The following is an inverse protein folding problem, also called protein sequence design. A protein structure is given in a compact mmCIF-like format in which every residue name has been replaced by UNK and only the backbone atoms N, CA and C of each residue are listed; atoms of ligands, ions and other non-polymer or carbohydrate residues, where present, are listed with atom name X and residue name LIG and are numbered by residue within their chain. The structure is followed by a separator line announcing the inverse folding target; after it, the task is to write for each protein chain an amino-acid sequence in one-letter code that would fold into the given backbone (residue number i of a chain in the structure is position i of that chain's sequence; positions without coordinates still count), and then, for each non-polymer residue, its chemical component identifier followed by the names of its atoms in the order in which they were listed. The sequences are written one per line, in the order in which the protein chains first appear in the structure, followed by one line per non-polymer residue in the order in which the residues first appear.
data_IF_032775351003
#
_entry.id   IF_032775351003
#
_cell.length_a   1.000
_cell.length_b   1.000
_cell.length_c   1.000
_cell.angle_alpha   90.00
_cell.angle_beta   90.00
_cell.angle_gamma   90.00
#
_symmetry.space_group_name_H-M   'P 1'
#
loop_
_entity.id
_entity.type
_entity.pdbx_description
1 polymer ?
#
# COMPACT_ATOMS: atom_id res chain seq x y z
N UNK A 1 54.03 -39.73 -12.42
CA UNK A 1 54.57 -39.04 -11.69
C UNK A 1 53.03 -38.89 -10.47
N UNK A 2 53.10 -39.91 -9.35
CA UNK A 2 53.83 -39.99 -8.11
C UNK A 2 54.17 -38.70 -7.58
N UNK A 3 53.32 -38.50 -5.91
CA UNK A 3 53.00 -39.23 -4.92
C UNK A 3 52.17 -38.85 -3.86
N UNK A 4 51.65 -39.88 -3.39
CA UNK A 4 51.31 -39.94 -1.92
C UNK A 4 50.98 -38.82 -1.31
N UNK A 5 50.05 -38.50 -0.12
CA UNK A 5 49.36 -40.02 0.96
C UNK A 5 49.76 -39.58 1.86
N UNK A 6 48.94 -39.31 3.26
CA UNK A 6 48.77 -39.54 4.96
C UNK A 6 47.44 -39.14 5.00
N UNK A 7 46.41 -39.09 5.86
CA UNK A 7 45.32 -40.34 6.59
C UNK A 7 46.22 -40.09 8.24
N UNK A 8 45.09 -40.05 8.95
CA UNK A 8 44.87 -40.75 10.16
C UNK A 8 44.99 -39.57 11.60
N UNK A 9 44.60 -39.22 12.33
CA UNK A 9 43.91 -39.63 13.43
C UNK A 9 42.88 -39.13 14.44
N UNK A 10 41.47 -40.33 14.96
CA UNK A 10 40.43 -39.79 15.73
C UNK A 10 41.53 -39.33 17.74
N UNK A 11 40.89 -38.80 18.37
CA UNK A 11 40.50 -39.09 19.41
C UNK A 11 39.43 -38.06 20.15
N UNK A 12 38.65 -39.40 20.90
CA UNK A 12 37.85 -39.06 21.97
C UNK A 12 38.10 -38.61 22.70
N UNK A 13 37.71 -37.83 23.43
CA UNK A 13 37.42 -37.90 25.15
C UNK A 13 36.18 -37.20 25.98
N UNK A 14 35.36 -38.31 25.76
CA UNK A 14 34.88 -38.28 27.45
C UNK A 14 35.10 -37.40 28.80
N UNK A 15 34.07 -36.68 29.29
CA UNK A 15 32.86 -36.90 30.54
C UNK A 15 33.31 -35.86 31.69
N UNK A 16 31.97 -35.04 32.08
CA UNK A 16 31.60 -34.62 33.47
C UNK A 16 30.44 -33.71 33.16
N UNK A 17 29.22 -34.16 33.81
CA UNK A 17 27.91 -33.29 34.25
C UNK A 17 28.49 -32.76 35.69
N UNK A 18 27.22 -32.14 35.83
CA UNK A 18 26.99 -32.02 37.32
C UNK A 18 25.26 -31.66 36.92
N UNK A 19 24.49 -32.42 37.27
CA UNK A 19 22.94 -32.74 38.39
C UNK A 19 21.94 -31.22 37.66
N UNK A 20 21.17 -31.70 37.45
CA UNK A 20 19.59 -31.10 37.61
C UNK A 20 19.38 -30.69 39.03
N UNK A 21 18.67 -29.64 38.64
CA UNK A 21 17.39 -28.81 40.12
C UNK A 21 16.49 -28.55 38.58
N UNK A 22 15.47 -29.91 38.69
CA UNK A 22 14.10 -28.97 38.29
C UNK A 22 13.34 -28.32 39.15
N UNK A 23 13.05 -26.98 38.96
CA UNK A 23 11.96 -26.48 39.76
C UNK A 23 10.87 -26.41 38.55
N UNK A 24 9.94 -27.27 39.59
CA UNK A 24 8.43 -26.71 39.38
C UNK A 24 7.39 -25.58 39.42
N UNK A 25 6.58 -25.02 38.64
CA UNK A 25 5.77 -23.61 38.57
C UNK A 25 5.10 -23.68 39.51
N UNK A 26 5.61 -22.52 40.41
CA UNK A 26 4.49 -22.28 41.31
C UNK A 26 3.44 -21.64 40.55
N UNK A 27 2.36 -22.42 40.67
CA UNK A 27 1.20 -21.53 40.14
C UNK A 27 0.50 -20.48 41.55
N UNK A 28 0.44 -19.54 41.09
CA UNK A 28 -0.10 -18.07 42.50
C UNK A 28 -1.07 -17.61 41.49
N UNK A 29 -2.61 -18.42 42.17
CA UNK A 29 -4.02 -17.64 41.35
C UNK A 29 -4.03 -16.37 42.35
N UNK A 30 -3.62 -15.18 41.71
CA UNK A 30 -4.10 -14.52 42.62
C UNK A 30 -5.73 -13.67 41.86
N UNK A 31 -7.16 -13.99 42.74
CA UNK A 31 -8.49 -13.69 42.50
C UNK A 31 -8.82 -11.85 42.30
N UNK A 32 -9.34 -12.36 41.54
CA UNK A 32 -9.89 -10.70 40.89
C UNK A 32 -10.60 -9.92 42.28
N UNK A 33 -10.32 -9.03 42.78
CA UNK A 33 -10.76 -8.32 43.98
C UNK A 33 -11.64 -6.82 43.04
N UNK A 34 -12.98 -7.06 43.08
CA UNK A 34 -14.20 -6.32 42.43
C UNK A 34 -14.42 -5.58 43.53
N UNK A 35 -14.41 -4.62 43.14
CA UNK A 35 -14.63 -3.26 43.96
C UNK A 35 -15.89 -2.53 42.91
N UNK A 36 -17.32 -2.51 44.22
CA UNK A 36 -18.14 -1.85 43.84
C UNK A 36 -18.33 -0.04 43.59
N UNK A 37 -18.93 0.08 41.96
CA UNK A 37 -19.68 1.10 42.17
C UNK A 37 -19.14 2.70 43.32
N UNK A 38 -18.79 3.53 42.71
CA UNK A 38 -19.80 4.49 43.31
C UNK A 38 -20.02 5.78 42.22
N UNK A 39 -21.28 5.76 42.34
CA UNK A 39 -22.22 6.83 41.25
C UNK A 39 -21.41 8.06 42.16
N UNK A 40 -21.40 8.85 41.14
CA UNK A 40 -21.36 10.10 40.74
C UNK A 40 -22.23 11.36 40.31
N UNK A 41 -23.17 11.67 40.93
CA UNK A 41 -24.58 12.32 39.87
C UNK A 41 -23.64 13.68 39.08
N UNK A 42 -24.92 14.16 38.45
CA UNK A 42 -24.70 15.28 37.87
C UNK A 42 -24.12 16.31 38.03
N UNK A 43 -23.20 17.03 36.86
CA UNK A 43 -23.03 18.82 37.04
C UNK A 43 -23.33 18.94 35.40
N UNK A 44 -23.84 19.78 35.13
CA UNK A 44 -24.43 20.13 33.36
C UNK A 44 -22.92 21.20 33.31
N UNK A 45 -22.03 21.32 32.53
CA UNK A 45 -21.49 21.72 31.59
C UNK A 45 -21.74 21.45 30.49
N UNK A 46 -22.49 21.29 28.94
CA UNK A 46 -22.09 21.51 28.11
C UNK A 46 -22.10 23.19 27.56
N UNK A 47 -20.95 23.21 27.38
CA UNK A 47 -20.46 24.25 26.51
C UNK A 47 -18.89 24.64 26.35
N UNK A 48 -18.03 23.58 26.14
CA UNK A 48 -16.63 24.56 25.11
C UNK A 48 -16.73 23.95 24.03
N UNK A 49 -17.45 24.81 23.21
CA UNK A 49 -17.04 24.86 21.60
C UNK A 49 -15.26 25.40 21.64
N UNK A 50 -14.47 23.99 20.78
CA UNK A 50 -13.01 24.60 20.75
C UNK A 50 -13.51 26.05 20.06
N UNK A 51 -12.83 26.77 20.23
CA UNK A 51 -13.36 27.95 19.01
C UNK A 51 -12.08 27.90 18.68
N UNK A 52 -12.02 27.41 17.21
CA UNK A 52 -10.73 27.23 16.10
C UNK A 52 -10.05 28.97 15.54
N UNK A 53 -9.96 29.69 16.87
CA UNK A 53 -9.13 30.70 16.74
C UNK A 53 -7.83 31.56 17.23
N UNK A 54 -7.33 29.96 17.89
CA UNK A 54 -6.14 30.44 18.84
C UNK A 54 -5.35 28.95 18.47
N UNK A 55 -4.19 29.28 17.93
CA UNK A 55 -3.08 28.30 17.53
C UNK A 55 -2.01 28.44 18.93
N UNK A 56 -2.03 27.53 19.63
CA UNK A 56 -0.85 27.37 20.36
C UNK A 56 0.42 27.20 19.50
N UNK A 57 1.37 28.14 20.24
CA UNK A 57 3.07 28.10 19.18
C UNK A 57 3.62 28.00 20.87
N UNK A 58 4.87 26.93 20.66
CA UNK A 58 5.87 26.74 21.63
C UNK A 58 6.59 27.05 20.65
N UNK A 59 7.58 28.35 21.46
CA UNK A 59 9.27 28.44 20.27
C UNK A 59 10.51 28.25 21.73
N UNK A 60 11.28 27.65 21.25
CA UNK A 60 12.49 27.11 22.07
C UNK A 60 13.87 28.07 21.16
N UNK A 61 14.01 28.88 22.15
CA UNK A 61 15.26 29.71 21.92
C UNK A 61 16.04 28.69 22.02
N UNK A 62 17.81 28.77 21.29
CA UNK A 62 18.70 27.72 21.47
C UNK A 62 19.33 28.38 23.40
N UNK A 63 19.21 27.70 24.00
CA UNK A 63 20.09 27.58 25.35
C UNK A 63 19.00 27.39 26.61
N UNK A 64 17.92 27.31 26.39
CA UNK A 64 16.87 27.58 28.02
C UNK A 64 15.85 26.98 27.60
N UNK A 65 15.71 25.66 28.69
CA UNK A 65 15.05 24.49 28.38
C UNK A 65 12.91 25.10 29.00
N UNK A 66 13.11 26.66 29.00
CA UNK A 66 11.16 26.84 29.27
C UNK A 66 11.47 27.30 27.65
N UNK A 67 10.18 26.74 26.90
CA UNK A 67 9.46 27.57 25.48
C UNK A 67 8.48 28.49 26.25
N UNK A 68 8.59 29.35 25.35
CA UNK A 68 7.40 30.57 25.57
C UNK A 68 6.20 30.20 24.87
N UNK A 69 4.97 30.22 25.54
CA UNK A 69 4.05 30.40 24.90
C UNK A 69 3.70 31.58 24.57
N UNK A 70 3.21 31.56 23.16
CA UNK A 70 2.70 32.45 22.90
C UNK A 70 1.17 32.43 21.63
N UNK A 71 0.37 33.08 21.74
CA UNK A 71 -0.98 32.80 20.69
C UNK A 71 -1.16 33.44 19.60
N UNK A 72 -1.20 33.24 18.12
CA UNK A 72 -1.14 33.93 17.74
C UNK A 72 -2.97 34.06 16.97
N UNK A 73 -3.34 35.35 16.78
CA UNK A 73 -4.79 35.42 16.60
C UNK A 73 -5.01 35.35 14.46
N UNK A 74 -5.83 34.36 14.23
CA UNK A 74 -6.38 34.22 13.12
C UNK A 74 -7.08 35.10 12.57
N UNK A 75 -6.60 36.06 11.59
CA UNK A 75 -7.64 37.20 10.54
C UNK A 75 -8.73 36.38 10.68
N UNK A 76 -10.01 37.52 10.85
CA UNK A 76 -11.66 37.17 9.98
C UNK A 76 -11.12 37.07 8.79
N UNK A 77 -11.35 35.06 8.03
CA UNK A 77 -11.26 35.54 6.64
C UNK A 77 -10.52 34.41 6.22
N UNK A 78 -8.95 34.15 6.95
CA UNK A 78 -8.37 33.33 6.72
C UNK A 78 -8.81 31.87 6.88
N UNK A 79 -10.10 31.80 7.73
CA UNK A 79 -10.72 30.52 7.80
C UNK A 79 -12.02 30.21 6.60
N UNK A 80 -11.71 31.56 5.38
CA UNK A 80 -12.59 30.88 4.30
C UNK A 80 -11.84 30.17 3.37
N UNK A 81 -11.96 28.66 3.86
CA UNK A 81 -11.55 27.81 2.88
C UNK A 81 -12.93 28.40 1.32
N UNK A 82 -12.73 28.58 0.56
CA UNK A 82 -13.30 28.52 -0.69
C UNK A 82 -14.15 27.55 -0.58
N UNK A 83 -15.83 27.42 -0.93
CA UNK A 83 -16.90 26.33 -0.65
C UNK A 83 -16.62 25.17 -2.03
N UNK A 84 -15.59 25.30 -2.68
CA UNK A 84 -15.25 25.26 -3.79
C UNK A 84 -14.11 23.64 -3.40
N UNK A 85 -14.49 22.88 -2.47
CA UNK A 85 -13.89 21.79 -2.53
C UNK A 85 -13.96 20.85 -4.32
N UNK A 86 -13.74 21.06 -4.87
CA UNK A 86 -14.39 20.33 -6.30
C UNK A 86 -15.47 19.47 -5.92
N UNK A 87 -16.47 19.24 -6.31
CA UNK A 87 -17.25 17.93 -6.02
C UNK A 87 -16.67 16.90 -6.36
N UNK A 88 -16.41 15.66 -5.89
CA UNK A 88 -15.40 14.76 -6.65
C UNK A 88 -15.85 14.53 -7.72
N UNK A 89 -15.15 14.56 -9.03
CA UNK A 89 -16.15 14.55 -10.57
C UNK A 89 -17.14 12.99 -10.25
N UNK A 90 -17.86 13.37 -10.78
CA UNK A 90 -19.16 12.07 -10.86
C UNK A 90 -18.19 10.95 -10.93
N UNK A 91 -18.22 9.86 -10.32
CA UNK A 91 -17.62 8.19 -10.44
C UNK A 91 -18.20 8.23 -12.01
N UNK A 92 -16.87 8.42 -12.63
CA UNK A 92 -17.37 7.98 -13.98
C UNK A 92 -17.45 6.84 -14.35
N UNK A 93 -18.73 6.38 -14.29
CA UNK A 93 -19.03 4.96 -14.28
C UNK A 93 -18.64 4.21 -15.38
N UNK A 94 -19.24 4.60 -16.59
CA UNK A 94 -18.22 3.92 -17.85
C UNK A 94 -17.03 4.18 -17.71
N UNK A 95 -16.78 2.93 -17.65
CA UNK A 95 -15.46 2.28 -18.05
C UNK A 95 -15.90 1.87 -20.39
N UNK A 96 -15.40 2.69 -20.56
CA UNK A 96 -15.00 2.30 -22.11
C UNK A 96 -13.39 1.96 -22.81
N UNK A 97 -13.23 1.08 -22.99
CA UNK A 97 -11.98 0.80 -23.32
C UNK A 97 -11.72 1.27 -25.16
N UNK A 98 -10.37 1.45 -24.63
CA UNK A 98 -9.69 2.25 -26.03
C UNK A 98 -9.93 1.00 -27.07
N UNK A 99 -10.57 1.64 -28.59
CA UNK A 99 -10.90 0.39 -29.62
C UNK A 99 -9.83 0.44 -30.35
N UNK A 100 -9.49 -0.54 -30.87
CA UNK A 100 -8.45 -0.84 -32.14
C UNK A 100 -8.59 -0.01 -33.12
N UNK A 101 -9.52 0.47 -33.54
CA UNK A 101 -10.03 1.69 -34.56
C UNK A 101 -8.53 3.14 -34.12
N UNK A 102 -9.29 3.44 -33.15
CA UNK A 102 -8.88 4.72 -32.15
C UNK A 102 -7.26 4.75 -32.06
N UNK A 103 -6.87 3.34 -31.53
CA UNK A 103 -5.49 2.86 -30.80
C UNK A 103 -4.73 3.49 -32.34
N UNK A 104 -5.21 2.08 -33.87
CA UNK A 104 -4.77 2.23 -35.21
C UNK A 104 -3.94 3.97 -35.15
N UNK A 105 -5.46 4.44 -35.17
CA UNK A 105 -4.94 6.29 -35.31
C UNK A 105 -3.89 7.20 -34.48
N UNK A 106 -4.20 6.42 -33.16
CA UNK A 106 -3.03 7.38 -32.39
C UNK A 106 -1.75 7.43 -32.73
N UNK A 107 -1.32 8.73 -32.98
CA UNK A 107 0.34 8.88 -32.93
C UNK A 107 1.14 7.77 -32.56
N UNK A 108 2.70 7.68 -32.58
CA UNK A 108 3.28 6.66 -31.91
C UNK A 108 4.04 6.85 -30.44
N UNK A 109 3.82 7.89 -30.12
CA UNK A 109 3.98 8.54 -28.66
C UNK A 109 2.65 8.21 -27.74
N UNK A 110 1.48 8.45 -28.34
CA UNK A 110 0.39 8.52 -27.35
C UNK A 110 0.02 6.67 -27.67
N UNK A 111 0.26 6.07 -28.26
CA UNK A 111 -0.17 4.58 -28.39
C UNK A 111 1.17 4.11 -26.86
N UNK A 112 2.35 4.54 -27.27
CA UNK A 112 3.04 3.94 -26.26
C UNK A 112 2.28 4.30 -24.69
N UNK A 113 1.68 5.33 -24.84
CA UNK A 113 0.98 5.75 -23.07
C UNK A 113 -0.11 5.03 -22.93
N UNK A 114 -0.41 3.64 -23.39
CA UNK A 114 -1.93 2.76 -23.35
C UNK A 114 -1.29 1.17 -23.01
N UNK A 115 -1.72 0.70 -22.53
CA UNK A 115 -1.72 -0.52 -22.34
C UNK A 115 -2.43 -1.81 -23.05
N UNK A 116 -2.58 -1.30 -24.63
CA UNK A 116 -3.32 -1.76 -25.80
C UNK A 116 -2.83 -3.08 -25.67
N UNK A 117 -3.69 -4.12 -25.57
CA UNK A 117 -3.51 -5.60 -26.01
C UNK A 117 -2.54 -6.37 -24.87
N UNK A 118 -2.54 -5.77 -23.72
CA UNK A 118 -1.87 -6.19 -22.58
C UNK A 118 -2.54 -6.94 -21.64
N UNK A 119 -2.06 -8.21 -21.17
CA UNK A 119 -2.77 -8.91 -20.00
C UNK A 119 -2.15 -8.50 -18.85
N UNK A 120 -3.10 -8.26 -17.99
CA UNK A 120 -2.36 -7.19 -16.39
C UNK A 120 -3.15 -8.09 -15.16
N UNK A 121 -2.29 -8.56 -14.45
CA UNK A 121 -2.64 -8.95 -12.76
C UNK A 121 -2.95 -7.88 -11.92
N UNK A 122 -4.24 -7.56 -11.45
CA UNK A 122 -3.97 -6.33 -10.28
C UNK A 122 -4.54 -7.36 -8.71
N UNK A 123 -3.40 -7.24 -7.50
CA UNK A 123 -3.90 -7.94 -6.38
C UNK A 123 -4.79 -6.57 -5.46
N UNK A 124 -5.54 -7.06 -4.94
CA UNK A 124 -6.54 -5.89 -4.07
C UNK A 124 -7.26 -4.95 -5.06
N UNK A 125 -7.68 -6.01 -6.01
CA UNK A 125 -8.50 -5.31 -7.24
C UNK A 125 -10.33 -5.23 -6.99
N UNK A 126 -10.34 -5.79 -6.07
CA UNK A 126 -11.73 -5.68 -5.39
C UNK A 126 -12.28 -4.60 -5.04
N UNK A 127 -11.64 -3.79 -4.70
CA UNK A 127 -12.35 -2.52 -3.98
C UNK A 127 -11.12 -1.39 -3.93
N UNK A 128 -11.29 -0.22 -3.68
CA UNK A 128 -10.68 1.27 -3.86
C UNK A 128 -9.34 1.24 -4.90
N UNK A 129 -8.31 1.52 -4.58
CA UNK A 129 -7.09 2.41 -5.38
C UNK A 129 -6.72 0.99 -6.47
N UNK A 130 -6.92 -0.53 -6.20
CA UNK A 130 -6.75 -1.39 -7.16
C UNK A 130 -7.82 -1.26 -7.94
N UNK A 131 -9.15 -1.21 -7.33
CA UNK A 131 -10.16 -1.31 -8.71
C UNK A 131 -10.15 -0.39 -9.55
N UNK A 132 -9.58 1.05 -8.94
CA UNK A 132 -9.75 2.08 -9.85
C UNK A 132 -8.75 1.87 -10.67
N UNK A 133 -7.36 1.40 -10.67
CA UNK A 133 -6.65 0.96 -11.44
C UNK A 133 -6.53 0.19 -12.55
N UNK A 134 -7.51 -0.79 -11.91
CA UNK A 134 -7.94 -1.72 -13.04
C UNK A 134 -8.92 -1.12 -14.54
N UNK A 135 -10.05 -0.57 -13.80
CA UNK A 135 -10.72 0.90 -14.99
C UNK A 135 -10.23 1.15 -15.85
N UNK A 136 -9.03 1.89 -15.18
CA UNK A 136 -8.04 2.73 -16.01
C UNK A 136 -7.17 1.83 -17.03
N UNK A 137 -6.64 0.37 -16.38
CA UNK A 137 -6.02 -0.68 -17.47
C UNK A 137 -6.65 -1.05 -18.75
N UNK A 138 -8.14 -1.09 -18.07
CA UNK A 138 -9.56 -1.39 -19.25
C UNK A 138 -9.46 -0.23 -20.34
N UNK A 139 -9.38 0.85 -19.60
CA UNK A 139 -9.97 1.89 -20.53
C UNK A 139 -9.15 2.23 -21.47
N UNK A 140 -7.61 1.77 -20.90
CA UNK A 140 -6.33 2.21 -21.60
C UNK A 140 -6.16 0.95 -22.58
N UNK A 141 -7.28 0.30 -23.01
CA UNK A 141 -7.05 -0.85 -24.14
C UNK A 141 -6.79 -2.46 -23.32
N UNK A 142 -6.42 -2.68 -22.06
CA UNK A 142 -5.92 -3.71 -21.89
C UNK A 142 -6.70 -4.77 -22.13
N UNK A 143 -5.99 -5.81 -22.68
CA UNK A 143 -6.57 -7.34 -23.30
C UNK A 143 -7.23 -7.93 -21.80
N UNK A 144 -6.79 -8.60 -21.27
CA UNK A 144 -7.49 -9.32 -20.30
C UNK A 144 -7.22 -8.55 -19.15
N UNK A 145 -7.99 -8.62 -17.80
CA UNK A 145 -7.67 -7.65 -16.77
C UNK A 145 -7.93 -9.01 -15.33
N UNK A 146 -7.16 -9.24 -14.77
CA UNK A 146 -6.70 -10.36 -13.67
C UNK A 146 -7.22 -9.79 -12.20
N UNK A 147 -7.84 -9.87 -11.79
CA UNK A 147 -8.02 -9.81 -10.25
C UNK A 147 -7.49 -10.60 -9.22
N UNK A 148 -7.12 -10.48 -8.18
CA UNK A 148 -6.16 -11.43 -7.39
C UNK A 148 -6.98 -10.14 -6.00
N UNK A 149 -7.56 -11.01 -4.81
CA UNK A 149 -8.07 -10.32 -3.87
C UNK A 149 -8.65 -11.70 -2.88
N UNK A 150 -8.25 -11.36 -1.37
CA UNK A 150 -8.84 -12.70 -0.62
C UNK A 150 -10.35 -12.42 -0.58
N UNK A 151 -10.68 -11.52 -0.68
CA UNK A 151 -12.53 -11.50 -0.21
C UNK A 151 -13.23 -12.68 -1.54
N UNK A 152 -13.89 -13.21 -1.68
CA UNK A 152 -14.67 -13.91 -2.75
C UNK A 152 -15.61 -12.59 -3.83
N UNK A 153 -16.65 -12.40 -2.18
CA UNK A 153 -18.01 -11.91 -2.93
C UNK A 153 -17.51 -10.07 -3.54
N UNK A 154 -16.95 -9.67 -2.99
CA UNK A 154 -16.16 -8.55 -3.45
C UNK A 154 -15.52 -8.86 -5.02
N UNK A 155 -14.62 -9.72 -4.84
CA UNK A 155 -13.85 -10.13 -5.99
C UNK A 155 -14.55 -10.46 -7.26
N UNK A 156 -15.83 -11.55 -7.27
CA UNK A 156 -16.54 -11.57 -8.07
C UNK A 156 -17.61 -10.28 -8.33
N UNK A 157 -17.94 -9.80 -7.77
CA UNK A 157 -19.04 -8.25 -7.88
C UNK A 157 -18.06 -7.71 -8.94
N UNK A 158 -16.78 -7.32 -8.05
CA UNK A 158 -15.78 -6.36 -8.99
C UNK A 158 -15.96 -6.67 -10.32
N UNK A 159 -15.10 -7.99 -10.52
CA UNK A 159 -14.57 -8.90 -12.18
C UNK A 159 -16.21 -8.85 -12.82
N UNK A 160 -17.41 -8.87 -12.49
CA UNK A 160 -18.30 -9.11 -12.50
C UNK A 160 -18.94 -7.69 -13.27
N UNK A 161 -19.21 -6.72 -12.72
CA UNK A 161 -19.26 -5.42 -12.69
C UNK A 161 -17.90 -4.80 -13.86
N UNK A 162 -16.90 -4.73 -13.81
CA UNK A 162 -16.01 -4.75 -14.32
C UNK A 162 -16.08 -5.06 -15.95
N UNK A 163 -16.60 -6.14 -16.61
CA UNK A 163 -16.67 -7.18 -17.03
C UNK A 163 -18.07 -6.49 -17.96
N UNK A 164 -19.04 -6.12 -17.17
CA UNK A 164 -20.23 -5.77 -17.55
C UNK A 164 -20.24 -4.20 -18.65
N UNK A 165 -19.28 -3.56 -17.99
CA UNK A 165 -19.12 -1.74 -18.30
C UNK A 165 -17.98 -2.05 -19.24
N UNK A 166 -17.06 -2.95 -19.34
CA UNK A 166 -16.40 -2.75 -20.26
C UNK A 166 -16.36 -4.09 -21.42
N UNK A 167 -17.31 -5.31 -21.82
CA UNK A 167 -16.82 -6.10 -22.73
C UNK A 167 -15.74 -6.43 -22.74
N UNK A 168 -14.38 -6.13 -22.31
CA UNK A 168 -13.28 -6.99 -22.20
C UNK A 168 -13.47 -8.37 -21.06
N UNK A 169 -12.35 -9.26 -21.24
CA UNK A 169 -12.26 -10.68 -20.64
C UNK A 169 -11.23 -10.00 -18.95
N UNK A 170 -12.31 -10.61 -18.16
CA UNK A 170 -12.51 -9.89 -16.76
C UNK A 170 -12.21 -11.21 -15.74
N UNK A 171 -11.11 -11.79 -14.88
CA UNK A 171 -11.16 -12.98 -14.26
C UNK A 171 -10.61 -12.87 -13.02
N UNK A 172 -11.15 -13.51 -11.72
CA UNK A 172 -11.31 -13.16 -10.79
C UNK A 172 -10.45 -14.54 -10.43
N UNK A 173 -9.66 -14.38 -8.94
CA UNK A 173 -8.84 -15.41 -8.42
C UNK A 173 -8.84 -15.20 -6.98
N UNK A 174 -9.61 -16.15 -6.22
CA UNK A 174 -9.42 -15.80 -4.46
C UNK A 174 -8.14 -15.89 -4.02
N UNK A 175 -7.35 -14.81 -3.87
CA UNK A 175 -5.92 -15.33 -3.53
C UNK A 175 -5.72 -14.30 -2.08
N UNK A 176 -5.24 -15.24 -1.36
CA UNK A 176 -4.52 -14.26 0.07
C UNK A 176 -2.72 -13.58 -0.39
N UNK A 177 -2.67 -13.34 -0.10
CA UNK A 177 -0.89 -12.10 -0.39
C UNK A 177 -0.19 -12.86 0.43
N UNK A 178 -0.66 -13.66 1.97
CA UNK A 178 0.36 -14.44 2.62
C UNK A 178 0.53 -15.36 2.03
N UNK A 179 -0.20 -16.23 1.22
CA UNK A 179 0.17 -17.98 0.78
C UNK A 179 0.41 -17.93 -0.58
N UNK A 180 1.76 -18.18 -0.35
CA UNK A 180 2.71 -18.10 -1.53
C UNK A 180 2.65 -19.50 -2.93
N UNK A 181 1.93 -20.57 -2.30
CA UNK A 181 1.36 -21.72 -2.42
C UNK A 181 0.16 -21.47 -2.98
N UNK A 182 -0.96 -20.69 -3.19
CA UNK A 182 -1.86 -19.67 -3.44
C UNK A 182 -1.77 -19.25 -4.98
N UNK A 183 -0.92 -18.15 -4.63
CA UNK A 183 -0.27 -17.38 -5.49
C UNK A 183 0.21 -17.70 -6.61
N UNK A 184 1.49 -18.86 -6.37
CA UNK A 184 2.07 -19.43 -7.53
C UNK A 184 0.54 -20.32 -8.59
N UNK A 185 0.25 -21.55 -7.72
CA UNK A 185 -1.00 -21.92 -8.04
C UNK A 185 -1.89 -20.53 -9.13
N UNK A 186 -2.54 -19.84 -8.53
CA UNK A 186 -3.48 -18.64 -9.42
C UNK A 186 -2.64 -17.91 -10.86
N UNK A 187 -0.72 -17.61 -10.22
CA UNK A 187 -0.29 -17.42 -11.56
C UNK A 187 -0.28 -18.35 -12.68
N UNK A 188 0.43 -19.62 -12.56
CA UNK A 188 0.25 -20.65 -12.87
C UNK A 188 -0.99 -20.54 -13.76
N UNK A 189 -2.32 -20.60 -13.26
CA UNK A 189 -3.59 -20.76 -14.11
C UNK A 189 -3.70 -19.65 -15.22
N UNK A 190 -3.18 -18.56 -14.62
CA UNK A 190 -3.31 -17.56 -15.47
C UNK A 190 -2.43 -17.34 -17.00
N UNK A 191 -1.00 -17.85 -16.60
CA UNK A 191 -0.05 -18.67 -17.67
C UNK A 191 -0.82 -19.26 -18.58
N UNK A 192 -1.43 -20.24 -18.00
CA UNK A 192 -2.46 -21.36 -18.72
C UNK A 192 -3.27 -20.62 -19.86
N UNK A 193 -4.25 -19.78 -19.32
CA UNK A 193 -5.50 -19.51 -19.55
C UNK A 193 -5.20 -18.31 -20.62
N UNK A 194 -4.64 -17.69 -19.92
CA UNK A 194 -4.03 -15.82 -20.79
C UNK A 194 -3.10 -15.63 -21.31
N UNK A 195 -1.68 -16.60 -21.22
CA UNK A 195 -0.15 -16.46 -21.36
C UNK A 195 0.62 -15.89 -20.33
N UNK A 196 1.55 -15.39 -20.20
CA UNK A 196 2.39 -14.59 -19.45
C UNK A 196 2.19 -13.31 -19.57
N UNK A 197 1.79 -13.01 -18.18
CA UNK A 197 1.30 -11.27 -17.85
C UNK A 197 2.10 -10.75 -18.50
N UNK A 198 1.74 -9.34 -18.93
CA UNK A 198 2.75 -8.04 -19.13
C UNK A 198 3.02 -7.30 -17.84
N UNK A 199 2.21 -7.29 -16.93
CA UNK A 199 2.19 -6.26 -15.98
C UNK A 199 1.55 -6.65 -15.10
N UNK A 200 2.08 -6.41 -13.47
CA UNK A 200 1.22 -6.47 -12.44
C UNK A 200 1.16 -5.21 -11.80
N UNK A 201 0.25 -4.87 -11.39
CA UNK A 201 -0.37 -3.89 -10.46
C UNK A 201 -0.71 -4.42 -9.04
N UNK A 202 0.42 -4.48 -8.22
CA UNK A 202 0.46 -4.80 -6.52
C UNK A 202 -0.22 -3.94 -5.67
N UNK A 203 -1.47 -3.56 -5.76
CA UNK A 203 -2.31 -3.02 -4.46
C UNK A 203 -3.06 -3.72 -3.38
N UNK A 204 -2.36 -5.00 -3.31
CA UNK A 204 -3.36 -5.54 -2.30
C UNK A 204 -2.42 -4.68 -0.67
N UNK A 205 -3.13 -4.28 0.45
CA UNK A 205 -2.58 -4.24 1.75
C UNK A 205 -3.50 -3.66 3.01
N UNK A 206 -3.02 -3.67 3.80
CA UNK A 206 -3.57 -2.88 4.69
C UNK A 206 -3.28 -1.66 5.52
N UNK A 207 -3.35 -1.11 6.64
CA UNK A 207 -3.63 0.15 6.85
C UNK A 207 -3.66 0.35 8.46
N UNK A 208 -3.64 -0.43 9.45
CA UNK A 208 -3.17 0.02 11.01
C UNK A 208 -3.08 1.65 11.19
N UNK A 209 -3.90 2.42 11.90
CA UNK A 209 -4.06 3.62 12.09
C UNK A 209 -4.25 4.17 13.37
N UNK A 210 -3.83 5.40 14.17
CA UNK A 210 -3.92 5.62 15.84
C UNK A 210 -4.06 4.65 16.53
N UNK A 211 -2.71 3.89 16.43
CA UNK A 211 -2.13 2.90 17.45
C UNK A 211 -0.46 3.44 17.92
N UNK A 212 -0.47 3.28 18.69
CA UNK A 212 0.95 4.19 19.40
C UNK A 212 1.78 2.76 19.61
N UNK A 213 2.87 3.12 19.09
CA UNK A 213 4.03 2.09 18.87
C UNK A 213 4.29 1.31 20.44
N UNK A 214 4.16 2.01 21.40
CA UNK A 214 4.67 1.42 22.99
C UNK A 214 3.31 0.32 23.13
N UNK A 215 2.19 0.67 22.57
CA UNK A 215 0.68 -0.44 23.03
C UNK A 215 0.62 -1.16 21.71
N UNK A 216 1.39 -1.51 20.69
CA UNK A 216 0.98 -1.74 19.27
C UNK A 216 1.04 -3.53 19.69
N UNK A 217 0.04 -4.26 19.35
CA UNK A 217 0.21 -5.66 19.25
C UNK A 217 1.27 -6.01 18.31
N UNK A 218 2.38 -6.82 18.20
CA UNK A 218 3.24 -7.76 17.83
C UNK A 218 2.42 -8.64 16.44
N UNK A 219 1.58 -9.26 17.17
CA UNK A 219 0.27 -10.22 16.14
C UNK A 219 -0.16 -9.10 14.95
N UNK A 220 -0.60 -8.47 15.17
CA UNK A 220 -0.83 -6.90 14.49
C UNK A 220 -0.06 -6.76 13.43
N UNK A 221 1.06 -6.59 13.75
CA UNK A 221 2.30 -5.84 13.48
C UNK A 221 2.67 -6.92 12.77
N UNK A 222 3.15 -8.02 12.90
CA UNK A 222 3.25 -9.36 12.13
C UNK A 222 2.47 -9.18 10.68
N UNK A 223 1.03 -9.14 10.66
CA UNK A 223 -0.29 -9.64 9.88
C UNK A 223 0.42 -8.64 8.97
N UNK A 224 0.45 -6.78 9.80
CA UNK A 224 0.68 -5.73 8.65
C UNK A 224 2.08 -6.26 7.94
N UNK A 225 2.93 -6.49 8.07
CA UNK A 225 4.00 -6.66 7.25
C UNK A 225 3.93 -7.94 6.71
N UNK A 226 3.26 -9.17 6.64
CA UNK A 226 2.80 -10.22 5.90
C UNK A 226 2.18 -9.79 4.97
N UNK A 227 1.43 -9.16 4.75
CA UNK A 227 0.40 -8.18 4.06
C UNK A 227 0.80 -7.67 3.04
N UNK A 228 2.08 -6.47 3.69
CA UNK A 228 2.08 -5.32 3.18
C UNK A 228 3.51 -5.45 2.01
N UNK A 229 4.19 -6.51 2.97
CA UNK A 229 5.42 -6.29 2.47
C UNK A 229 6.10 -7.71 2.38
N UNK A 230 5.78 -8.63 2.67
CA UNK A 230 5.88 -10.02 2.57
C UNK A 230 5.25 -11.06 1.31
N UNK A 231 3.55 -10.38 1.30
CA UNK A 231 2.99 -11.09 0.12
C UNK A 231 3.67 -10.05 -1.27
N UNK A 232 3.86 -8.74 -0.92
CA UNK A 232 4.39 -7.83 -2.01
C UNK A 232 5.48 -8.44 -3.10
N UNK A 233 6.65 -9.35 -1.67
CA UNK A 233 7.64 -10.22 -2.25
C UNK A 233 6.98 -11.49 -2.93
N UNK A 234 6.17 -11.97 -1.88
CA UNK A 234 5.53 -13.39 -2.64
C UNK A 234 5.14 -13.02 -4.14
N UNK A 235 4.43 -12.13 -4.79
CA UNK A 235 3.59 -11.57 -6.23
C UNK A 235 4.22 -11.34 -6.95
N UNK A 236 5.50 -10.35 -6.28
CA UNK A 236 6.57 -10.00 -7.29
C UNK A 236 7.30 -11.01 -7.76
N UNK A 237 7.78 -11.83 -6.97
CA UNK A 237 8.58 -13.60 -7.12
C UNK A 237 7.52 -14.25 -8.42
N UNK A 238 6.63 -14.34 -7.90
CA UNK A 238 5.77 -15.51 -8.40
C UNK A 238 5.41 -14.93 -9.89
N UNK A 239 5.22 -13.96 -10.38
CA UNK A 239 5.10 -12.89 -11.93
C UNK A 239 6.07 -12.70 -12.04
N UNK A 240 7.40 -12.62 -11.55
CA UNK A 240 8.57 -12.46 -12.57
C UNK A 240 9.47 -13.39 -12.34
N UNK A 241 8.87 -14.71 -12.03
CA UNK A 241 9.24 -16.05 -12.38
C UNK A 241 8.87 -16.09 -13.80
N UNK A 242 7.32 -15.93 -13.72
CA UNK A 242 6.71 -16.62 -15.08
C UNK A 242 7.18 -15.76 -16.02
N UNK A 243 7.30 -14.27 -15.76
CA UNK A 243 8.10 -13.48 -16.81
C UNK A 243 9.47 -13.78 -17.55
N UNK A 244 10.15 -13.76 -16.09
CA UNK A 244 11.91 -14.21 -16.80
C UNK A 244 12.17 -16.01 -17.72
N UNK A 245 11.00 -16.39 -17.33
CA UNK A 245 10.73 -18.25 -17.96
C UNK A 245 10.30 -18.21 -18.92
N UNK A 246 9.58 -17.21 -19.56
CA UNK A 246 9.04 -16.88 -21.01
C UNK A 246 10.02 -16.33 -21.69
N UNK A 247 10.83 -15.56 -21.36
CA UNK A 247 11.73 -14.82 -21.87
C UNK A 247 11.02 -13.57 -21.99
N UNK A 248 10.39 -12.96 -21.38
CA UNK A 248 9.04 -11.66 -21.87
C UNK A 248 9.32 -10.36 -20.75
N UNK A 249 9.26 -9.24 -21.32
CA UNK A 249 9.58 -8.28 -20.89
C UNK A 249 8.48 -7.68 -20.06
N UNK A 250 8.27 -7.09 -19.17
CA UNK A 250 7.48 -6.85 -17.80
C UNK A 250 7.33 -5.81 -17.28
N UNK A 251 6.41 -4.84 -16.42
CA UNK A 251 6.01 -4.31 -15.32
C UNK A 251 5.49 -4.31 -14.54
N UNK A 252 6.18 -4.09 -13.41
CA UNK A 252 5.80 -4.34 -11.63
C UNK A 252 5.38 -2.94 -11.07
N UNK A 253 4.22 -2.42 -11.10
CA UNK A 253 3.98 -1.27 -10.17
C UNK A 253 3.25 -1.55 -8.90
N UNK A 254 4.06 -1.54 -7.98
CA UNK A 254 3.96 -1.40 -6.38
C UNK A 254 3.12 -0.03 -5.91
N UNK A 255 1.85 -0.61 -5.00
CA UNK A 255 1.48 0.37 -4.71
C UNK A 255 1.88 0.72 -3.28
N UNK A 256 2.90 1.55 -3.14
CA UNK A 256 3.56 1.76 -1.88
C UNK A 256 2.69 3.06 -1.06
N UNK A 257 3.34 4.19 -0.96
CA UNK A 257 2.99 5.32 0.58
C UNK A 257 3.77 6.50 0.50
N UNK A 258 3.77 7.35 0.30
CA UNK A 258 3.76 8.60 0.93
C UNK A 258 4.73 8.01 2.51
N UNK A 259 3.89 7.72 3.38
CA UNK A 259 4.19 6.69 4.63
C UNK A 259 5.50 6.49 4.46
N UNK A 260 6.16 5.94 3.21
CA UNK A 260 7.07 5.01 3.26
C UNK A 260 8.68 5.91 2.99
N UNK A 261 8.28 7.48 2.83
CA UNK A 261 9.45 8.26 2.72
C UNK A 261 9.13 9.70 3.94
N UNK A 262 7.77 9.49 4.65
CA UNK A 262 7.51 10.62 5.56
C UNK A 262 6.82 9.75 7.14
N UNK A 263 7.03 11.05 7.68
CA UNK A 263 6.20 10.23 9.31
C UNK A 263 5.28 10.76 8.82
N UNK A 264 3.59 10.26 8.72
CA UNK A 264 2.49 10.85 9.00
C UNK A 264 2.36 11.45 10.06
N UNK A 265 1.19 12.52 9.96
CA UNK A 265 0.47 13.52 11.21
C UNK A 265 -1.13 13.47 11.11
N UNK A 266 -1.68 13.32 12.43
CA UNK A 266 -1.17 13.47 13.32
C UNK A 266 -1.48 11.76 13.84
N UNK A 267 -1.74 11.06 13.06
CA UNK A 267 -1.88 10.00 13.60
C UNK A 267 -0.68 8.88 13.86
N UNK A 268 -0.63 7.64 14.85
CA UNK A 268 0.45 6.79 15.37
C UNK A 268 0.09 5.77 14.15
N UNK A 269 1.50 5.82 13.41
CA UNK A 269 1.47 4.62 12.26
C UNK A 269 2.61 3.78 12.27
N UNK A 270 3.17 3.85 12.96
CA UNK A 270 4.97 3.64 12.91
C UNK A 270 4.82 2.23 11.75
N UNK A 271 4.29 1.11 12.30
CA UNK A 271 4.16 -0.29 11.67
C UNK A 271 3.58 -0.19 10.61
N UNK A 272 2.70 0.48 9.91
CA UNK A 272 2.31 0.70 8.35
C UNK A 272 3.38 1.51 7.95
N UNK A 273 3.96 2.84 8.16
CA UNK A 273 5.06 3.57 7.61
C UNK A 273 6.30 2.31 7.05
N UNK A 274 6.58 1.36 8.33
CA UNK A 274 7.94 0.85 7.80
C UNK A 274 7.21 -0.43 6.82
N UNK A 275 6.32 -0.78 7.14
CA UNK A 275 6.04 -2.01 5.71
C UNK A 275 6.12 -1.09 4.34
N UNK A 276 5.86 0.17 4.50
CA UNK A 276 5.44 0.83 3.27
C UNK A 276 7.15 1.29 2.95
N UNK A 277 8.08 1.91 3.68
CA UNK A 277 9.54 1.70 3.24
C UNK A 277 9.99 0.40 3.07
N UNK A 278 10.04 -0.77 3.62
CA UNK A 278 10.01 -1.68 2.82
C UNK A 278 9.82 -1.93 1.54
N UNK A 279 8.44 -1.73 1.14
CA UNK A 279 8.16 -2.10 -0.10
C UNK A 279 8.80 -1.14 -1.22
N UNK A 280 9.21 0.43 -0.57
CA UNK A 280 10.15 1.28 -1.41
C UNK A 280 10.95 0.61 -1.71
N UNK A 281 12.23 0.48 -0.73
CA UNK A 281 13.61 -0.26 -0.74
C UNK A 281 13.26 -1.52 -1.42
N UNK A 282 12.36 -2.71 -1.22
CA UNK A 282 12.69 -3.68 -2.01
C UNK A 282 11.96 -3.51 -3.85
N UNK A 283 11.58 -2.92 -3.63
CA UNK A 283 10.79 -2.52 -5.13
C UNK A 283 12.31 -2.13 -6.13
N UNK A 284 13.17 -0.90 -5.28
CA UNK A 284 14.55 -0.28 -6.06
C UNK A 284 15.13 -1.63 -5.99
N UNK A 285 15.33 -3.07 -5.12
CA UNK A 285 16.25 -3.86 -4.98
C UNK A 285 15.93 -4.43 -6.22
N UNK A 286 14.91 -5.07 -6.46
CA UNK A 286 14.43 -5.67 -7.23
C UNK A 286 14.60 -5.40 -8.79
N UNK A 287 14.09 -3.99 -9.20
CA UNK A 287 14.07 -3.15 -10.18
C UNK A 287 16.08 -3.76 -11.08
N UNK A 288 17.12 -3.53 -9.99
CA UNK A 288 18.06 -3.65 -9.98
C UNK A 288 18.74 -5.00 -10.56
N UNK A 289 18.13 -6.37 -10.09
CA UNK A 289 18.51 -7.24 -10.17
C UNK A 289 17.73 -7.56 -11.49
N UNK A 290 16.76 -7.17 -11.84
CA UNK A 290 15.61 -8.12 -12.89
C UNK A 290 15.92 -7.21 -14.10
N UNK A 291 16.73 -6.09 -13.92
CA UNK A 291 16.91 -4.81 -15.27
C UNK A 291 17.67 -5.74 -16.16
N UNK A 292 18.10 -6.71 -16.31
CA UNK A 292 19.04 -8.08 -17.19
C UNK A 292 17.70 -8.84 -17.90
N UNK A 293 16.74 -8.90 -17.39
CA UNK A 293 15.45 -9.58 -18.01
C UNK A 293 14.18 -8.82 -18.88
N UNK A 294 14.53 -7.04 -18.57
CA UNK A 294 13.83 -6.15 -19.70
C UNK A 294 12.78 -5.83 -18.28
N UNK A 295 12.76 -6.67 -17.12
CA UNK A 295 11.57 -6.24 -15.95
C UNK A 295 11.70 -5.00 -15.40
N UNK A 296 10.91 -3.94 -14.97
CA UNK A 296 10.87 -3.09 -14.62
C UNK A 296 10.20 -3.10 -13.07
N UNK A 297 10.12 -2.34 -12.16
CA UNK A 297 9.76 -1.90 -10.94
C UNK A 297 9.89 -0.73 -10.80
N UNK A 298 8.61 -0.12 -10.41
CA UNK A 298 8.47 0.97 -10.24
C UNK A 298 7.33 1.06 -8.82
N UNK A 299 7.34 2.17 -7.99
CA UNK A 299 6.57 2.35 -7.25
C UNK A 299 5.24 3.61 -6.92
N UNK A 300 4.03 3.29 -6.84
CA UNK A 300 3.42 4.50 -6.68
C UNK A 300 3.16 4.57 -5.35
N UNK A 301 3.40 6.19 -4.99
CA UNK A 301 3.26 6.41 -3.17
C UNK A 301 2.74 7.31 -3.49
N UNK A 302 1.23 7.12 -3.12
CA UNK A 302 0.05 8.29 -2.71
C UNK A 302 -0.04 9.01 -1.76
N UNK A 303 -0.51 10.03 -1.26
CA UNK A 303 -0.62 10.65 -0.15
C UNK A 303 -1.52 10.01 0.22
N UNK A 304 -2.80 11.16 1.16
CA UNK A 304 -4.25 11.13 1.80
C UNK A 304 -4.83 10.66 0.27
N UNK A 305 -5.51 9.65 0.33
CA UNK A 305 -6.52 9.56 -1.00
C UNK A 305 -8.05 9.21 -0.32
N UNK A 306 -9.07 10.43 -1.24
CA UNK A 306 -10.53 9.80 -0.54
C UNK A 306 -11.41 8.70 -1.00
N UNK A 307 -10.49 6.98 -0.01
CA UNK A 307 -11.35 6.37 -0.65
C UNK A 307 -12.89 5.83 0.45
N UNK A 308 -13.17 4.99 0.40
CA UNK A 308 -14.31 4.32 1.20
C UNK A 308 -13.70 4.08 2.65
N UNK A 309 -12.33 3.95 2.92
CA UNK A 309 -12.06 3.63 4.39
C UNK A 309 -11.53 4.91 4.63
N UNK A 310 -11.64 5.85 4.17
CA UNK A 310 -11.25 7.27 4.81
C UNK A 310 -12.53 8.17 4.66
N UNK A 311 -13.85 7.84 4.29
CA UNK A 311 -15.03 7.99 4.36
C UNK A 311 -15.77 7.77 5.49
N UNK A 312 -15.33 8.02 6.66
CA UNK A 312 -15.94 7.53 7.66
C UNK A 312 -16.20 8.74 9.04
N UNK A 313 -16.88 9.04 9.66
CA UNK A 313 -17.14 10.57 10.28
C UNK A 313 -16.08 10.68 11.08
N UNK A 314 -15.31 9.21 12.04
CA UNK A 314 -14.28 9.34 12.93
C UNK A 314 -13.18 10.29 12.51
N UNK A 315 -12.95 10.05 11.36
CA UNK A 315 -12.03 10.75 10.73
C UNK A 315 -12.01 12.61 10.13
N UNK A 316 -13.09 12.90 10.73
CA UNK A 316 -13.44 14.49 9.81
C UNK A 316 -12.21 15.34 10.68
N UNK A 317 -11.87 15.69 11.53
CA UNK A 317 -10.72 16.13 12.21
C UNK A 317 -9.73 16.26 11.42
N UNK A 318 -9.06 14.56 11.37
CA UNK A 318 -7.93 14.66 10.69
C UNK A 318 -7.77 14.85 9.31
N UNK A 319 -8.86 14.58 8.63
CA UNK A 319 -8.58 14.65 7.31
C UNK A 319 -8.48 16.80 7.15
N UNK A 320 -9.12 17.29 8.40
CA UNK A 320 -9.40 18.85 8.32
C UNK A 320 -7.12 18.97 8.63
N UNK A 321 -6.57 18.07 9.30
CA UNK A 321 -5.38 18.20 9.67
C UNK A 321 -4.28 17.71 8.55
N UNK A 322 -4.84 16.66 7.83
CA UNK A 322 -4.12 16.04 6.69
C UNK A 322 -4.12 17.28 5.29
N UNK A 323 -5.77 17.71 5.38
CA UNK A 323 -5.49 19.21 3.95
C UNK A 323 -4.52 20.43 4.60
N UNK A 324 -4.43 20.58 6.06
CA UNK A 324 -3.89 21.45 6.08
C UNK A 324 -2.31 21.56 5.76
N UNK A 325 -1.60 20.39 5.58
CA UNK A 325 -0.75 20.07 5.29
C UNK A 325 -0.41 19.49 4.14
N UNK A 326 -1.40 19.22 3.62
CA UNK A 326 -0.90 19.53 1.92
C UNK A 326 -1.37 20.66 0.72
N UNK A 327 -0.32 20.85 0.57
CA UNK A 327 -0.32 22.36 -0.27
C UNK A 327 -1.28 22.46 -1.18
N UNK A 328 -1.63 21.14 -2.18
CA UNK A 328 -2.82 21.45 -2.96
C UNK A 328 -4.23 21.68 -1.97
N UNK A 329 -4.09 21.73 -0.15
CA UNK A 329 -5.48 21.89 0.43
C UNK A 329 -6.50 20.74 0.32
N UNK A 330 -6.46 19.80 -0.03
CA UNK A 330 -7.53 18.43 -0.36
C UNK A 330 -6.53 17.44 -0.29
N UNK A 331 -7.39 16.14 -0.25
CA UNK A 331 -7.57 14.63 -0.24
C UNK A 331 -7.30 14.34 -2.12
N UNK A 332 -6.53 13.45 -2.08
CA UNK A 332 -6.11 13.10 -3.77
C UNK A 332 -7.61 12.16 -3.95
N UNK A 333 -8.15 12.25 -4.94
CA UNK A 333 -9.78 11.56 -6.25
C UNK A 333 -8.67 10.00 -6.13
N UNK A 334 -9.02 9.11 -6.09
CA UNK A 334 -9.10 7.50 -6.21
C UNK A 334 -8.41 7.70 -7.39
N UNK A 335 -9.24 8.20 -8.79
CA UNK A 335 -8.67 8.30 -9.89
C UNK A 335 -7.35 9.14 -10.39
N UNK A 336 -6.90 10.07 -9.72
CA UNK A 336 -5.81 11.01 -9.80
C UNK A 336 -4.22 9.86 -9.92
N UNK A 337 -4.74 8.67 -9.37
CA UNK A 337 -3.55 7.53 -9.51
C UNK A 337 -3.58 7.19 -10.96
N UNK A 338 -4.42 6.55 -11.92
CA UNK A 338 -4.68 6.44 -12.68
C UNK A 338 -3.79 6.35 -14.01
N UNK A 339 -3.85 7.53 -14.39
CA UNK A 339 -2.72 7.87 -15.57
C UNK A 339 -1.28 7.48 -14.97
N UNK A 340 -0.92 7.03 -13.95
CA UNK A 340 0.35 6.87 -13.64
C UNK A 340 0.43 5.50 -13.57
N UNK A 341 -0.36 5.00 -13.14
CA UNK A 341 -0.50 3.09 -12.95
C UNK A 341 -0.14 2.77 -14.69
N UNK A 342 -1.32 3.14 -15.67
CA UNK A 342 -1.29 2.97 -16.72
C UNK A 342 0.01 3.72 -17.98
N UNK A 343 0.59 5.00 -17.26
CA UNK A 343 1.87 5.04 -17.54
C UNK A 343 3.10 4.11 -17.32
N UNK A 344 2.96 3.49 -15.68
CA UNK A 344 4.28 2.37 -15.40
C UNK A 344 3.90 1.06 -16.29
N UNK A 345 2.54 0.62 -16.39
CA UNK A 345 2.22 -0.47 -17.16
C UNK A 345 2.74 -0.53 -18.43
N UNK A 346 2.59 0.39 -18.94
CA UNK A 346 2.82 0.79 -20.73
C UNK A 346 4.06 0.68 -21.00
N UNK A 347 4.34 0.97 -22.34
CA UNK A 347 5.67 1.29 -23.00
C UNK A 347 6.30 2.71 -22.73
N UNK A 348 5.63 3.52 -22.15
CA UNK A 348 5.93 5.02 -22.65
C UNK A 348 6.96 5.15 -21.38
N UNK A 349 7.17 3.87 -20.37
CA UNK A 349 8.15 4.02 -18.96
C UNK A 349 9.16 3.04 -19.59
N UNK A 350 9.31 2.59 -20.61
CA UNK A 350 10.66 1.70 -20.82
C UNK A 350 11.95 1.51 -20.55
N UNK A 351 12.13 2.91 -19.98
CA UNK A 351 13.46 3.49 -19.66
C UNK A 351 13.99 4.02 -17.63
N UNK A 352 12.42 3.63 -17.33
CA UNK A 352 11.96 3.69 -16.08
C UNK A 352 12.10 2.43 -15.23
N UNK A 353 12.62 2.34 -14.36
CA UNK A 353 12.68 1.33 -13.34
C UNK A 353 13.32 1.49 -11.58
N UNK A 354 13.42 0.92 -10.94
CA UNK A 354 13.07 1.43 -9.88
C UNK A 354 13.18 2.63 -8.82
N UNK A 355 12.23 3.47 -9.53
CA UNK A 355 11.91 4.28 -8.98
C UNK A 355 10.56 4.74 -8.11
N UNK A 356 10.02 6.07 -6.68
CA UNK A 356 9.37 5.80 -5.91
C UNK A 356 8.72 7.24 -6.79
N UNK A 357 7.32 6.84 -7.07
CA UNK A 357 6.50 8.50 -7.07
C UNK A 357 5.95 8.72 -6.37
N UNK A 358 5.84 10.04 -5.92
CA UNK A 358 5.04 10.50 -5.16
C UNK A 358 3.77 11.14 -5.61
N UNK A 359 2.76 11.15 -4.89
CA UNK A 359 1.46 11.80 -5.58
C UNK A 359 0.44 12.21 -4.53
N UNK A 360 1.66 13.09 -3.61
CA UNK A 360 0.04 12.90 -2.65
C UNK A 360 0.16 14.75 -2.30
N UNK A 361 -0.19 15.76 -3.87
CA UNK A 361 -1.05 17.16 -3.57
C UNK A 361 0.22 17.65 -2.81
N UNK A 362 1.46 17.56 -2.98
CA UNK A 362 3.12 18.35 -2.57
C UNK A 362 3.24 17.86 -0.75
N UNK A 363 2.54 17.03 -0.14
CA UNK A 363 2.44 16.96 1.27
C UNK A 363 3.93 16.60 1.71
N UNK A 364 4.49 16.12 1.06
CA UNK A 364 5.69 15.92 1.00
C UNK A 364 6.99 16.89 0.42
N UNK A 365 6.74 18.03 0.59
CA UNK A 365 7.63 18.96 -0.25
C UNK A 365 8.15 19.57 1.45
N UNK A 366 7.46 19.92 2.32
CA UNK A 366 8.13 20.35 3.54
C UNK A 366 9.02 19.53 4.29
#
# INVERSE_FOLDING_TARGET
MAFAGRSAALRLAQVAAPSTRLATPKTVSRAFSVTRTSWVSDTPNKRSVVREREIPVTTYGAGQGQGERRTLDVPPGAAQVPHDSPVPPPDHDAVHPLSRRVYEAMPHTMRNMTVYGKTIIITGGARGLGNHMARACAEAGAKNIIIFDANQELGDQAAAELHDKSGLPVSFFKVDVRDGAAINAAVDSVVELYGCPDALVNAAGIADSNIKAETYDPAMFRRLIDINLTGTFLMCQSVGRAMMQAGKPGSLVLVASMSGSVVNYPQEQSCYNASKAGVVQFAKSIAAEWAKYDIRVNCISPGYMDTALNRVPALEAQKKIWKSLTPQNRLGGVDELNGLCVYLASDASRFMTGSNILIDGGYSCY
#
